data_IF_469086895602
#
_entry.id   IF_469086895602
#
_cell.length_a   1.000
_cell.length_b   1.000
_cell.length_c   1.000
_cell.angle_alpha   90.00
_cell.angle_beta   90.00
_cell.angle_gamma   90.00
#
_symmetry.space_group_name_H-M   'P 1'
#
loop_
_entity.id
_entity.type
_entity.pdbx_description
1 polymer ?
#
# COMPACT_ATOMS: atom_id res chain seq x y z
N UNK A 1 4.43 0.91 20.96
CA UNK A 1 5.11 -0.35 19.82
C UNK A 1 4.37 0.10 18.55
N UNK A 2 5.10 -0.17 17.85
CA UNK A 2 4.34 0.66 16.15
C UNK A 2 3.32 -0.68 15.94
N UNK A 3 2.62 0.30 14.88
CA UNK A 3 1.62 -0.37 14.62
C UNK A 3 1.00 0.10 13.30
N UNK A 4 0.71 -0.85 12.30
CA UNK A 4 0.26 -0.47 10.93
C UNK A 4 -0.97 -1.04 10.95
N UNK A 5 -2.20 -0.33 11.20
CA UNK A 5 -3.64 -0.69 10.33
C UNK A 5 -4.15 -0.71 9.72
N UNK A 6 -4.78 -1.71 8.55
CA UNK A 6 -4.95 -1.54 7.45
C UNK A 6 -6.20 -1.39 7.46
N UNK A 7 -6.74 -1.03 6.42
CA UNK A 7 -8.36 -0.89 5.91
C UNK A 7 -8.64 -2.75 5.55
N UNK A 8 -10.10 -2.80 5.62
CA UNK A 8 -10.64 -3.79 5.57
C UNK A 8 -10.74 -4.62 4.32
N UNK A 9 -11.01 -5.70 3.56
CA UNK A 9 -11.10 -6.35 2.86
C UNK A 9 -12.21 -5.96 1.88
N UNK A 10 -11.97 -5.75 0.14
CA UNK A 10 -12.61 -5.24 -0.94
C UNK A 10 -13.23 -5.66 -1.81
N UNK A 11 -14.27 -6.25 -2.62
CA UNK A 11 -14.35 -6.85 -3.28
C UNK A 11 -15.38 -5.90 -4.40
N UNK A 12 -14.67 -5.79 -5.55
CA UNK A 12 -14.93 -4.83 -6.35
C UNK A 12 -14.87 -5.27 -8.09
N UNK A 13 -15.86 -4.53 -8.79
CA UNK A 13 -15.88 -4.98 -10.12
C UNK A 13 -14.92 -4.71 -11.21
N UNK A 14 -14.56 -5.40 -12.32
CA UNK A 14 -13.01 -4.92 -13.44
C UNK A 14 -13.82 -3.65 -13.60
N UNK A 15 -12.52 -2.93 -13.84
CA UNK A 15 -12.87 -1.24 -14.65
C UNK A 15 -12.63 -0.46 -12.97
N UNK A 16 -13.12 -0.87 -12.42
CA UNK A 16 -13.54 -0.07 -11.09
C UNK A 16 -12.26 0.40 -10.37
N UNK A 17 -12.46 1.33 -9.51
CA UNK A 17 -11.23 1.80 -8.94
C UNK A 17 -11.47 1.34 -7.18
N UNK A 18 -10.13 1.55 -6.65
CA UNK A 18 -9.89 1.11 -4.87
C UNK A 18 -8.79 2.15 -4.59
N UNK A 19 -9.51 2.71 -2.60
CA UNK A 19 -8.31 2.93 -2.53
C UNK A 19 -8.43 2.28 -1.18
N UNK A 20 -7.27 1.85 -0.92
CA UNK A 20 -7.23 1.61 0.88
C UNK A 20 -6.32 2.03 1.42
N UNK A 21 -5.96 2.10 2.93
CA UNK A 21 -5.43 2.79 3.77
C UNK A 21 -4.51 2.31 4.91
N UNK A 22 -4.06 2.72 5.10
CA UNK A 22 -2.56 2.23 6.23
C UNK A 22 -2.88 3.31 7.12
N UNK A 23 -2.87 3.05 8.63
CA UNK A 23 -2.62 4.03 9.64
C UNK A 23 -1.80 3.90 10.59
N UNK A 24 -0.81 4.54 10.60
CA UNK A 24 0.23 4.31 11.34
C UNK A 24 0.43 4.72 12.76
N UNK A 25 1.02 4.13 13.52
CA UNK A 25 0.98 4.73 14.91
C UNK A 25 2.30 4.21 15.90
N UNK A 26 3.05 4.73 16.75
CA UNK A 26 3.87 4.29 17.67
C UNK A 26 5.38 4.85 17.08
N UNK A 27 4.91 5.48 16.17
CA UNK A 27 6.45 6.32 15.72
C UNK A 27 5.95 7.32 14.97
N UNK A 28 7.15 8.45 14.59
CA UNK A 28 6.34 9.55 14.01
C UNK A 28 6.71 9.31 12.35
N UNK A 29 5.42 9.24 12.07
CA UNK A 29 4.81 9.18 10.91
C UNK A 29 5.93 9.52 9.55
N UNK A 30 6.10 11.00 9.66
CA UNK A 30 6.67 11.45 8.66
C UNK A 30 8.35 11.28 8.47
N UNK A 31 8.79 10.53 9.70
CA UNK A 31 10.24 10.12 9.81
C UNK A 31 10.96 8.78 9.03
N UNK A 32 9.97 8.34 8.38
CA UNK A 32 9.70 7.13 7.45
C UNK A 32 8.93 6.72 6.24
N UNK A 33 9.76 6.49 5.35
CA UNK A 33 8.81 6.30 4.16
C UNK A 33 7.79 4.73 4.19
N UNK A 34 6.90 4.89 3.84
CA UNK A 34 6.17 3.76 3.40
C UNK A 34 6.06 3.31 2.20
N UNK A 35 6.39 1.51 1.90
CA UNK A 35 6.11 1.01 0.98
C UNK A 35 5.11 0.63 0.89
N UNK A 36 4.36 -0.50 -0.07
CA UNK A 36 3.64 -0.98 -0.87
C UNK A 36 3.44 -2.33 -1.22
N UNK A 37 3.20 -3.27 -1.17
CA UNK A 37 3.68 -4.75 -1.38
C UNK A 37 2.33 -5.21 -1.94
N UNK A 38 2.30 -6.24 -3.23
CA UNK A 38 1.31 -6.85 -3.67
C UNK A 38 1.86 -8.42 -3.24
N UNK A 39 1.12 -9.10 -3.10
CA UNK A 39 1.11 -10.88 -3.04
C UNK A 39 0.18 -11.51 -3.38
N UNK A 40 0.33 -11.96 -5.03
CA UNK A 40 -0.87 -12.81 -5.20
C UNK A 40 -0.80 -14.51 -4.69
N UNK A 41 -1.88 -15.18 -4.28
CA UNK A 41 -2.06 -16.62 -3.57
C UNK A 41 -1.19 -17.48 -4.22
N UNK A 42 -0.17 -18.24 -3.76
CA UNK A 42 1.13 -19.14 -4.17
C UNK A 42 2.50 -18.19 -4.90
N UNK A 43 2.03 -16.91 -4.60
CA UNK A 43 3.30 -16.06 -5.17
C UNK A 43 3.79 -15.51 -4.27
N UNK A 44 5.24 -14.87 -4.95
CA UNK A 44 6.12 -13.91 -4.22
C UNK A 44 5.70 -12.63 -3.57
N UNK A 45 6.12 -11.92 -3.44
CA UNK A 45 6.60 -10.35 -2.77
C UNK A 45 6.45 -9.79 -4.18
N UNK A 46 5.85 -8.42 -4.48
CA UNK A 46 6.09 -7.38 -5.75
C UNK A 46 5.81 -6.24 -5.14
N UNK A 47 7.28 -5.51 -5.24
CA UNK A 47 7.48 -3.80 -4.11
C UNK A 47 6.64 -3.53 -5.80
N UNK A 48 5.51 -2.51 -5.14
CA UNK A 48 4.83 -1.62 -5.77
C UNK A 48 5.50 -0.22 -5.98
N UNK A 49 5.66 0.33 -4.62
CA UNK A 49 6.44 1.50 -4.40
C UNK A 49 6.35 2.25 -2.88
N UNK A 50 6.83 3.35 -3.03
CA UNK A 50 6.96 4.11 -1.76
C UNK A 50 6.12 5.23 -1.50
N UNK A 51 6.12 5.70 -0.63
CA UNK A 51 5.81 7.10 -0.36
C UNK A 51 6.46 7.59 0.77
N UNK A 52 6.84 8.93 0.54
CA UNK A 52 7.86 9.67 1.97
C UNK A 52 6.97 10.56 2.43
N UNK A 53 6.30 10.47 3.26
CA UNK A 53 4.91 11.58 3.92
C UNK A 53 5.35 13.02 4.36
N UNK A 54 7.23 13.24 4.84
CA UNK A 54 7.58 14.15 4.62
C UNK A 54 7.61 15.28 3.75
N UNK A 55 7.94 14.28 2.72
CA UNK A 55 7.97 15.55 1.25
C UNK A 55 6.95 15.48 0.20
N UNK A 56 5.94 14.39 0.35
CA UNK A 56 4.76 13.38 -0.46
C UNK A 56 5.49 13.22 -1.70
N UNK A 57 6.89 12.91 -1.95
CA UNK A 57 7.73 12.07 -2.90
C UNK A 57 7.29 11.01 -2.84
N UNK A 58 7.13 10.29 -4.03
CA UNK A 58 6.79 8.79 -4.65
C UNK A 58 8.31 8.28 -5.33
N UNK A 59 8.11 7.47 -5.23
CA UNK A 59 8.87 6.40 -5.97
C UNK A 59 7.69 4.53 -6.41
N UNK A 60 7.80 4.91 -8.01
CA UNK A 60 7.15 3.60 -8.23
C UNK A 60 7.95 2.57 -8.74
N UNK A 61 7.82 1.27 -9.04
CA UNK A 61 7.98 0.52 -9.74
C UNK A 61 7.51 0.16 -11.02
N UNK A 62 8.35 0.17 -12.15
CA UNK A 62 8.01 0.62 -13.37
C UNK A 62 6.46 -0.05 -14.06
N UNK A 63 6.29 -1.15 -13.46
CA UNK A 63 5.30 -1.90 -13.48
C UNK A 63 3.88 -1.70 -13.61
N UNK A 64 3.78 -0.81 -12.16
CA UNK A 64 2.77 -0.02 -11.50
C UNK A 64 2.43 1.09 -11.94
N UNK A 65 3.42 1.82 -12.76
CA UNK A 65 3.43 3.70 -12.82
C UNK A 65 2.02 3.24 -13.83
N UNK A 66 1.09 4.56 -13.46
CA UNK A 66 -0.46 4.55 -14.01
C UNK A 66 -1.39 3.31 -13.25
N UNK A 67 -1.19 2.48 -12.50
CA UNK A 67 -2.07 1.55 -11.95
C UNK A 67 -2.33 2.07 -10.18
N UNK A 68 -1.13 2.48 -9.90
CA UNK A 68 -1.45 2.76 -8.37
C UNK A 68 -0.62 4.16 -8.19
N UNK A 69 -1.23 4.79 -7.13
CA UNK A 69 -1.14 6.07 -6.66
C UNK A 69 -1.06 5.98 -5.15
N UNK A 70 0.02 5.94 -4.55
CA UNK A 70 0.15 6.56 -3.43
C UNK A 70 -0.12 7.90 -3.14
N UNK A 71 -0.30 8.22 -1.56
CA UNK A 71 -1.05 9.69 -1.21
C UNK A 71 -0.59 9.11 0.40
N UNK A 72 -0.65 9.84 0.97
CA UNK A 72 -0.64 9.96 2.53
C UNK A 72 -1.13 11.75 2.91
N UNK A 73 -2.03 11.09 4.30
CA UNK A 73 -2.46 12.39 5.17
C UNK A 73 -1.58 12.96 6.45
N UNK A 74 -0.57 13.73 6.75
CA UNK A 74 0.54 13.97 7.97
C UNK A 74 -0.42 13.98 8.93
N UNK A 75 -2.00 14.32 9.19
CA UNK A 75 -2.74 14.88 10.11
C UNK A 75 -3.08 13.65 10.69
N UNK A 76 -3.43 12.77 9.92
CA UNK A 76 -3.96 11.58 10.45
C UNK A 76 -2.85 10.34 10.39
N UNK A 77 -1.55 10.40 9.84
CA UNK A 77 -0.93 9.19 9.91
C UNK A 77 -1.19 8.43 8.97
N UNK A 78 -2.01 8.32 8.21
CA UNK A 78 -2.92 7.39 6.80
C UNK A 78 -1.59 7.55 6.03
N UNK A 79 -1.51 6.52 4.92
CA UNK A 79 -0.94 6.15 3.92
C UNK A 79 -2.18 5.52 3.04
N UNK A 80 -2.69 5.99 1.95
CA UNK A 80 -3.06 5.78 0.77
C UNK A 80 -2.54 4.82 -0.37
N UNK A 81 -2.94 4.13 -0.82
CA UNK A 81 -3.25 3.67 -2.25
C UNK A 81 -4.17 3.39 -3.03
N UNK A 82 -4.49 3.88 -4.56
CA UNK A 82 -5.16 4.02 -4.91
C UNK A 82 -4.45 3.12 -6.45
N UNK A 83 -5.70 2.31 -6.31
CA UNK A 83 -5.44 1.11 -7.56
C UNK A 83 -6.79 1.30 -9.12
N UNK A 84 -6.16 1.34 -9.76
CA UNK A 84 -6.92 1.97 -11.09
C UNK A 84 -7.41 1.26 -12.26
N UNK A 85 -8.64 1.06 -12.67
CA UNK A 85 -8.99 0.22 -13.59
C UNK A 85 -8.53 -1.19 -13.60
N UNK A 86 -9.29 -1.64 -12.55
CA UNK A 86 -9.06 -3.02 -12.16
C UNK A 86 -9.77 -4.22 -12.80
N UNK A 87 -8.08 -5.14 -12.68
CA UNK A 87 -8.76 -6.71 -13.48
C UNK A 87 -8.45 -7.78 -12.33
N UNK A 88 -8.77 -9.14 -12.88
CA UNK A 88 -8.61 -9.96 -12.25
C UNK A 88 -6.98 -10.15 -11.59
N UNK A 89 -5.89 -9.95 -12.50
CA UNK A 89 -5.00 -10.01 -11.94
C UNK A 89 -3.79 -8.72 -11.09
N UNK A 90 -5.34 -8.05 -10.49
CA UNK A 90 -5.09 -7.20 -9.44
C UNK A 90 -5.35 -7.54 -7.99
N UNK A 91 -6.10 -8.85 -8.10
CA UNK A 91 -6.42 -9.66 -6.88
C UNK A 91 -5.47 -10.14 -6.19
N UNK A 92 -5.25 -9.76 -5.36
CA UNK A 92 -4.00 -10.30 -4.50
C UNK A 92 -4.85 -9.57 -2.81
N UNK A 93 -3.42 -9.80 -1.56
CA UNK A 93 -3.48 -9.11 -0.66
C UNK A 93 -2.37 -8.19 -0.71
N UNK A 94 -2.86 -6.75 -0.28
CA UNK A 94 -1.79 -6.00 -0.31
C UNK A 94 -1.17 -5.33 1.20
N UNK A 95 -0.62 -5.16 0.92
CA UNK A 95 0.78 -4.78 2.40
C UNK A 95 1.14 -3.66 2.44
N UNK A 96 1.02 -2.84 3.74
CA UNK A 96 1.71 -1.67 3.86
C UNK A 96 3.07 -1.91 4.71
N UNK A 97 4.15 -1.34 4.65
CA UNK A 97 5.56 -2.12 5.09
C UNK A 97 6.57 -0.55 5.60
N UNK A 98 6.58 -0.42 7.01
CA UNK A 98 7.43 0.74 7.13
C UNK A 98 8.90 0.25 6.98
N UNK A 99 10.16 1.13 6.64
CA UNK A 99 11.35 1.07 6.28
C UNK A 99 11.81 2.23 7.28
N UNK A 100 13.22 1.74 7.88
CA UNK A 100 13.75 3.12 8.34
C UNK A 100 15.04 3.23 6.93
N UNK A 101 14.87 2.40 6.59
CA UNK A 101 16.20 2.61 5.18
C UNK A 101 15.57 2.28 4.33
N UNK A 102 16.34 2.03 2.72
CA UNK A 102 15.64 2.01 1.47
C UNK A 102 15.77 0.53 1.13
N UNK A 103 16.05 -0.31 2.35
CA UNK A 103 16.13 -1.39 2.28
C UNK A 103 15.77 -2.29 3.14
N UNK A 104 15.09 -3.26 3.51
CA UNK A 104 14.38 -4.07 4.69
C UNK A 104 13.23 -3.23 5.53
N UNK A 105 12.26 -3.93 5.39
CA UNK A 105 11.33 -3.43 6.08
C UNK A 105 11.09 -4.07 7.49
N UNK A 106 10.83 -3.10 8.43
CA UNK A 106 10.69 -3.59 9.95
C UNK A 106 9.31 -3.65 10.64
N UNK A 107 8.63 -3.08 10.10
CA UNK A 107 6.80 -3.40 10.25
C UNK A 107 6.01 -3.32 9.60
N UNK A 108 5.15 -4.46 9.12
CA UNK A 108 4.27 -4.58 8.49
C UNK A 108 2.98 -4.21 8.92
N UNK A 109 1.92 -4.09 8.23
CA UNK A 109 0.41 -4.11 8.32
C UNK A 109 -0.32 -5.60 7.85
N UNK A 110 -1.27 -5.61 8.61
CA UNK A 110 -1.93 -6.93 8.16
C UNK A 110 -2.53 -7.57 6.88
N UNK A 111 -2.43 -6.58 6.27
CA UNK A 111 -2.81 -6.78 4.42
C UNK A 111 -4.12 -6.56 4.31
N UNK A 112 -4.80 -6.18 2.86
CA UNK A 112 -6.05 -5.72 2.72
C UNK A 112 -6.24 -6.65 1.34
N UNK A 113 -6.81 -7.40 1.62
CA UNK A 113 -7.42 -8.94 0.39
C UNK A 113 -8.26 -7.91 -0.64
N UNK A 114 -7.99 -7.57 -1.47
CA UNK A 114 -8.76 -7.25 -3.11
C UNK A 114 -8.98 -8.23 -3.62
N UNK A 115 -10.42 -8.27 -4.14
CA UNK A 115 -11.16 -9.15 -5.42
C UNK A 115 -11.62 -8.77 -5.91
N UNK A 116 -11.15 -8.91 -7.34
CA UNK A 116 -11.62 -8.59 -8.28
C UNK A 116 -12.46 -9.34 -8.83
N UNK A 117 -13.63 -9.25 -9.08
CA UNK A 117 -14.76 -10.17 -9.56
C UNK A 117 -15.84 -10.06 -10.39
N UNK A 118 -15.97 -10.23 -11.65
CA UNK A 118 -18.07 -9.78 -12.05
C UNK A 118 -19.03 -10.30 -12.18
#
# INVERSE_FOLDING_TARGET
>A
EVQLQQSGPELVKPGASVKMSCKASGYTFTSYVMHWVKQKPGQGLEWIGYINPYTDGTKYNEKFKGKATLTSDKSSSTAYMELSSLTSEDSAVYYCAKSRTVIGFDYWGQGTTLTVSS
#
